data_IF_912214107179
#
_entry.id   IF_912214107179
#
_cell.length_a   1.000
_cell.length_b   1.000
_cell.length_c   1.000
_cell.angle_alpha   90.00
_cell.angle_beta   90.00
_cell.angle_gamma   90.00
#
_symmetry.space_group_name_H-M   'P 1'
#
loop_
_entity.id
_entity.type
_entity.pdbx_description
1 polymer ?
#
# COMPACT_ATOMS: atom_id res chain seq x y z
N UNK A 1 -1.71 -7.95 35.24
CA UNK A 1 -0.73 -7.07 35.33
C UNK A 1 0.80 -7.41 34.96
N UNK A 2 0.96 -6.90 33.61
CA UNK A 2 2.83 -6.90 33.64
C UNK A 2 3.22 -5.82 33.49
N UNK A 3 4.62 -5.61 34.42
CA UNK A 3 5.07 -4.13 34.57
C UNK A 3 6.45 -4.49 33.51
N UNK A 4 6.76 -3.65 32.45
CA UNK A 4 7.91 -3.73 31.83
C UNK A 4 8.68 -2.77 32.34
N UNK A 5 9.73 -2.40 32.93
CA UNK A 5 11.20 -1.27 33.48
C UNK A 5 11.77 -1.26 31.96
N UNK A 6 12.09 -0.17 31.59
CA UNK A 6 12.59 0.67 30.66
C UNK A 6 13.68 1.71 31.33
N UNK A 7 15.03 1.06 32.03
CA UNK A 7 16.22 1.65 32.35
C UNK A 7 16.51 3.42 31.14
N UNK A 8 16.08 4.13 31.53
CA UNK A 8 16.72 5.44 30.87
C UNK A 8 17.91 6.44 31.92
N UNK A 9 19.13 6.05 30.96
CA UNK A 9 20.41 7.04 32.16
C UNK A 9 20.00 8.36 31.26
N UNK A 10 20.42 9.61 31.80
CA UNK A 10 20.37 11.32 31.46
C UNK A 10 19.38 11.77 30.84
N UNK A 11 18.78 12.11 31.30
CA UNK A 11 18.16 13.89 31.82
C UNK A 11 17.41 14.39 33.01
N UNK A 12 17.69 14.64 34.14
CA UNK A 12 16.88 15.31 35.06
C UNK A 12 15.49 15.92 34.59
N UNK A 13 14.60 15.61 33.94
CA UNK A 13 13.29 15.91 33.82
C UNK A 13 12.36 14.77 33.91
N UNK A 14 11.58 14.58 35.14
CA UNK A 14 10.86 13.51 35.34
C UNK A 14 9.38 13.83 35.08
N UNK A 15 9.44 13.57 33.67
CA UNK A 15 7.61 13.45 33.04
C UNK A 15 7.22 12.05 33.87
N UNK A 16 6.08 12.60 34.46
CA UNK A 16 5.29 11.16 34.48
C UNK A 16 4.35 11.11 33.30
N UNK A 17 4.69 10.22 32.53
CA UNK A 17 3.38 10.05 31.23
C UNK A 17 2.12 8.98 31.89
N UNK A 18 1.58 9.72 32.14
CA UNK A 18 -0.13 9.44 32.12
C UNK A 18 -0.73 8.88 31.22
N UNK A 19 -0.73 7.58 31.12
CA UNK A 19 -1.66 6.68 29.51
C UNK A 19 -2.74 6.57 30.64
N UNK A 20 -3.91 7.69 29.91
CA UNK A 20 -5.17 8.01 30.30
C UNK A 20 -5.74 7.05 29.49
N UNK A 21 -6.05 5.83 29.51
CA UNK A 21 -7.01 4.35 28.95
C UNK A 21 -8.28 5.58 28.92
N UNK A 22 -8.75 5.86 27.65
CA UNK A 22 -10.07 6.40 27.66
C UNK A 22 -10.58 5.58 26.78
N UNK A 23 -11.21 4.74 26.95
CA UNK A 23 -12.58 4.20 26.50
C UNK A 23 -13.59 5.20 26.50
N UNK A 24 -14.26 5.88 25.67
CA UNK A 24 -16.05 5.64 25.60
C UNK A 24 -16.21 4.84 24.44
N UNK A 25 -17.49 4.10 24.52
CA UNK A 25 -18.77 4.03 24.89
C UNK A 25 -19.28 3.87 23.37
N UNK A 26 -20.05 3.43 23.32
CA UNK A 26 -21.61 3.03 21.85
C UNK A 26 -22.88 4.48 22.39
N UNK A 27 -22.44 5.23 21.03
CA UNK A 27 -23.01 6.06 20.41
C UNK A 27 -24.01 5.17 19.13
N UNK A 28 -24.95 4.89 19.51
CA UNK A 28 -25.69 4.73 18.76
C UNK A 28 -26.32 5.91 18.45
N UNK A 29 -25.99 6.50 17.14
CA UNK A 29 -26.04 7.49 16.57
C UNK A 29 -26.79 7.58 15.02
N UNK A 30 -28.23 7.29 14.69
CA UNK A 30 -28.56 7.24 13.77
C UNK A 30 -27.72 7.86 12.70
N UNK A 31 -27.53 6.91 11.65
CA UNK A 31 -26.91 7.54 10.68
C UNK A 31 -28.09 8.02 9.54
N UNK A 32 -28.09 9.18 9.37
CA UNK A 32 -29.57 9.67 8.05
C UNK A 32 -28.24 9.31 6.99
N UNK A 33 -28.29 8.16 6.21
CA UNK A 33 -27.71 8.31 5.07
C UNK A 33 -28.43 8.66 4.38
N UNK A 34 -27.93 9.84 3.29
CA UNK A 34 -27.82 10.82 2.17
C UNK A 34 -27.47 9.79 1.33
N UNK A 35 -27.76 8.22 1.28
CA UNK A 35 -27.14 7.62 -0.01
C UNK A 35 -27.90 8.54 -1.33
N UNK A 36 -26.67 9.31 -1.62
CA UNK A 36 -26.10 9.91 -3.13
C UNK A 36 -25.98 7.83 -3.54
N UNK A 37 -26.52 7.71 -4.27
CA UNK A 37 -25.96 6.14 -4.70
C UNK A 37 -25.33 7.04 -6.66
N UNK A 38 -24.26 7.35 -5.85
CA UNK A 38 -22.90 7.29 -7.32
C UNK A 38 -23.50 5.81 -7.39
N UNK A 39 -23.93 5.80 -8.95
CA UNK A 39 -24.17 4.39 -9.58
C UNK A 39 -23.00 3.97 -9.45
N UNK A 40 -22.42 3.29 -9.13
CA UNK A 40 -20.62 2.52 -8.28
C UNK A 40 -20.40 1.85 -9.88
N UNK A 41 -19.84 2.77 -10.82
CA UNK A 41 -19.46 2.32 -11.93
C UNK A 41 -18.37 0.77 -11.50
N UNK A 42 -19.07 -0.51 -11.92
CA UNK A 42 -18.27 -1.69 -11.44
C UNK A 42 -16.59 -1.56 -11.95
N UNK A 43 -15.78 -1.54 -11.19
CA UNK A 43 -14.67 -1.20 -11.22
C UNK A 43 -14.18 -2.75 -12.01
N UNK A 44 -13.47 -2.04 -13.43
CA UNK A 44 -12.64 -3.10 -14.62
C UNK A 44 -11.61 -2.81 -14.29
N UNK A 45 -10.73 -4.30 -14.05
CA UNK A 45 -9.32 -4.03 -14.04
C UNK A 45 -8.64 -3.76 -15.43
N UNK A 46 -7.94 -2.90 -15.37
CA UNK A 46 -7.29 -2.37 -16.87
C UNK A 46 -6.16 -3.85 -17.26
N UNK A 47 -6.49 -4.20 -18.51
CA UNK A 47 -5.17 -5.06 -18.75
C UNK A 47 -4.08 -4.78 -18.80
N UNK A 48 -3.02 -4.87 -18.36
CA UNK A 48 -1.82 -4.67 -18.76
C UNK A 48 -1.34 -5.65 -19.27
N UNK A 49 -0.41 -4.89 -20.55
CA UNK A 49 0.31 -5.31 -21.54
C UNK A 49 1.82 -5.53 -20.81
N UNK A 50 2.58 -5.95 -22.04
CA UNK A 50 4.62 -6.11 -21.26
C UNK A 50 5.08 -4.61 -21.61
N UNK A 51 4.34 -3.59 -22.29
CA UNK A 51 4.64 -2.46 -22.74
C UNK A 51 4.57 -1.16 -21.08
N UNK A 52 3.56 -1.66 -20.51
CA UNK A 52 3.03 -1.11 -19.82
C UNK A 52 4.10 -0.78 -18.08
N UNK A 53 4.20 -2.42 -17.94
CA UNK A 53 5.50 -2.50 -16.76
C UNK A 53 6.95 -1.77 -17.05
N UNK A 54 6.95 -1.03 -18.06
CA UNK A 54 8.15 -0.45 -18.47
C UNK A 54 7.70 1.27 -18.75
N UNK A 55 6.20 1.40 -18.50
CA UNK A 55 5.99 2.75 -18.95
C UNK A 55 6.11 3.38 -17.01
N UNK A 56 7.26 4.02 -16.28
CA UNK A 56 7.45 4.81 -15.29
C UNK A 56 6.83 5.81 -15.03
N UNK A 57 6.84 6.62 -14.27
CA UNK A 57 6.87 8.02 -13.57
C UNK A 57 7.93 8.04 -13.13
N UNK A 58 9.02 9.69 -13.25
CA UNK A 58 10.03 10.17 -12.29
C UNK A 58 9.28 9.87 -11.13
N UNK A 59 8.85 9.10 -10.05
CA UNK A 59 8.20 9.34 -8.88
C UNK A 59 9.12 10.35 -7.97
N UNK A 60 9.89 11.24 -7.91
CA UNK A 60 10.84 11.80 -6.91
C UNK A 60 10.97 11.26 -6.02
N UNK A 61 10.91 10.14 -5.48
CA UNK A 61 11.76 9.54 -4.80
C UNK A 61 13.14 9.11 -4.45
N UNK A 62 14.25 9.30 -3.55
CA UNK A 62 15.59 8.77 -4.18
C UNK A 62 15.37 7.35 -3.42
N UNK A 63 16.77 7.04 -4.27
CA UNK A 63 17.64 5.27 -4.09
C UNK A 63 16.93 5.56 -2.39
N UNK A 64 17.56 6.03 -1.75
CA UNK A 64 17.45 5.69 -0.16
C UNK A 64 15.60 5.41 0.36
N UNK A 65 15.05 6.13 -0.27
CA UNK A 65 12.94 6.26 -0.11
C UNK A 65 12.77 5.34 -0.60
N UNK A 66 13.26 4.80 -1.80
CA UNK A 66 12.84 3.13 -2.36
C UNK A 66 13.55 2.02 -1.62
N UNK A 67 14.50 2.20 -0.74
CA UNK A 67 14.92 1.14 -0.34
C UNK A 67 14.23 0.86 1.27
N UNK A 68 14.18 2.14 1.46
CA UNK A 68 12.98 2.10 2.79
C UNK A 68 11.68 1.59 2.59
N UNK A 69 11.11 1.74 1.80
CA UNK A 69 9.75 1.55 1.30
C UNK A 69 9.79 -0.72 0.91
N UNK A 70 10.60 -0.62 0.33
CA UNK A 70 10.91 -1.95 -0.20
C UNK A 70 11.84 -2.47 1.43
N UNK A 71 12.44 -2.05 2.16
CA UNK A 71 12.12 -2.71 3.66
C UNK A 71 11.10 -3.00 3.95
N UNK A 72 10.44 -1.64 4.36
CA UNK A 72 8.99 -1.83 4.92
C UNK A 72 8.16 -2.84 4.69
N UNK A 73 7.82 -2.89 2.98
CA UNK A 73 7.15 -3.97 2.28
C UNK A 73 7.58 -5.22 3.06
N UNK A 74 8.82 -5.40 3.19
CA UNK A 74 9.25 -7.10 3.99
C UNK A 74 8.63 -7.34 5.08
N UNK A 75 9.46 -6.59 6.08
CA UNK A 75 8.70 -6.51 7.48
C UNK A 75 7.86 -6.42 7.22
N UNK A 76 7.18 -5.84 7.02
CA UNK A 76 5.16 -6.41 6.71
C UNK A 76 4.96 -6.98 6.53
N UNK A 77 5.33 -7.86 5.55
CA UNK A 77 4.99 -9.22 5.15
C UNK A 77 5.36 -10.59 5.58
N UNK A 78 6.64 -10.38 6.65
CA UNK A 78 6.92 -11.60 8.09
C UNK A 78 6.19 -11.30 8.78
N UNK A 79 5.50 -9.90 9.10
CA UNK A 79 4.59 -10.02 10.48
C UNK A 79 3.04 -10.75 10.01
N UNK A 80 2.60 -10.23 8.55
CA UNK A 80 1.27 -10.91 8.35
C UNK A 80 1.49 -11.93 7.82
N UNK A 81 2.61 -13.11 7.88
CA UNK A 81 2.60 -14.22 7.09
C UNK A 81 3.12 -14.05 5.87
N UNK A 82 4.36 -13.82 5.39
CA UNK A 82 5.19 -13.97 4.67
C UNK A 82 4.68 -15.40 3.21
N UNK A 83 4.32 -14.77 2.13
CA UNK A 83 4.44 -15.76 0.97
C UNK A 83 5.10 -17.10 0.94
N UNK A 84 4.84 -18.58 0.98
CA UNK A 84 5.69 -19.69 1.05
C UNK A 84 6.68 -19.66 -0.23
N UNK A 85 6.28 -19.29 -1.18
CA UNK A 85 7.29 -18.87 -2.33
C UNK A 85 6.50 -17.90 -3.45
N UNK A 86 7.66 -17.67 -4.32
CA UNK A 86 6.77 -16.40 -5.45
C UNK A 86 6.06 -16.94 -5.99
N UNK A 87 5.80 -18.49 -6.44
CA UNK A 87 4.63 -19.13 -7.06
C UNK A 87 3.73 -18.56 -6.24
N UNK A 88 3.57 -18.70 -5.28
CA UNK A 88 2.15 -18.45 -4.21
C UNK A 88 1.40 -16.92 -4.65
N UNK A 89 2.61 -15.68 -5.01
CA UNK A 89 2.25 -14.36 -5.18
C UNK A 89 1.27 -14.37 -7.02
N UNK A 90 1.94 -15.58 -7.77
CA UNK A 90 1.16 -15.93 -8.80
C UNK A 90 0.32 -16.40 -8.92
N UNK A 91 0.22 -17.55 -8.11
CA UNK A 91 -1.08 -18.58 -8.05
C UNK A 91 -2.78 -18.00 -6.88
N UNK A 92 -2.13 -16.90 -6.02
CA UNK A 92 -3.22 -16.63 -5.19
C UNK A 92 -2.96 -15.22 -5.55
N UNK A 93 -4.66 -14.74 -5.64
CA UNK A 93 -4.68 -13.31 -6.07
C UNK A 93 -4.83 -12.49 -4.44
N UNK A 94 -5.63 -12.82 -3.66
CA UNK A 94 -5.46 -12.40 -2.17
C UNK A 94 -4.08 -12.09 -1.81
N UNK A 95 -3.01 -13.13 -2.14
CA UNK A 95 -1.75 -12.95 -1.46
C UNK A 95 -0.90 -11.39 -2.83
N UNK A 96 -1.23 -11.76 -3.45
CA UNK A 96 -0.52 -10.29 -4.92
C UNK A 96 -1.21 -9.38 -4.41
N UNK A 97 -2.58 -9.22 -4.18
CA UNK A 97 -3.28 -8.27 -3.50
C UNK A 97 -3.04 -7.48 -2.43
N UNK A 98 -2.53 -8.22 -1.78
CA UNK A 98 -1.84 -7.39 -0.02
C UNK A 98 -0.29 -6.94 -0.07
N UNK A 99 0.40 -7.44 -1.39
CA UNK A 99 1.77 -7.08 -1.74
C UNK A 99 1.33 -6.11 -2.46
N UNK A 100 0.63 -5.73 -3.21
CA UNK A 100 0.36 -4.55 -3.87
C UNK A 100 -0.74 -3.05 -3.15
N UNK A 101 -0.88 -3.25 -2.17
CA UNK A 101 -2.05 -3.05 -1.09
C UNK A 101 -0.59 -2.10 -0.55
N UNK A 102 0.56 -2.58 0.17
CA UNK A 102 1.59 -2.71 0.89
C UNK A 102 2.38 -1.46 -0.01
N UNK A 103 2.52 -2.15 -1.31
CA UNK A 103 3.50 -1.08 -2.31
C UNK A 103 2.53 0.21 -2.14
N UNK A 104 1.16 0.07 -2.20
CA UNK A 104 1.05 1.43 -2.69
C UNK A 104 0.51 2.38 -1.65
N UNK A 105 0.92 2.06 -0.66
CA UNK A 105 1.26 2.63 0.62
C UNK A 105 2.80 3.35 1.08
N UNK A 106 3.47 2.49 0.14
CA UNK A 106 4.66 3.46 -0.09
C UNK A 106 4.87 3.98 -1.26
N UNK A 107 4.02 4.21 -1.98
CA UNK A 107 4.16 5.20 -3.20
C UNK A 107 4.39 5.88 -3.21
N UNK A 108 4.83 7.13 -3.78
CA UNK A 108 5.43 8.51 -4.14
C UNK A 108 4.29 9.33 -3.47
N UNK A 109 4.23 10.41 -2.69
CA UNK A 109 3.67 11.55 -1.57
C UNK A 109 3.57 12.20 -2.68
N UNK A 110 4.10 12.46 -4.11
CA UNK A 110 3.94 13.28 -5.06
C UNK A 110 3.06 12.87 -5.66
N UNK A 111 2.61 11.97 -5.72
CA UNK A 111 1.76 11.66 -7.03
C UNK A 111 0.17 11.12 -6.39
N UNK A 112 -1.09 11.42 -6.31
CA UNK A 112 -1.95 10.79 -6.23
C UNK A 112 -2.44 9.02 -6.60
N UNK A 113 -2.29 8.47 -5.82
CA UNK A 113 -2.85 7.49 -6.20
C UNK A 113 -4.33 7.13 -6.67
N UNK A 114 -4.74 6.81 -7.49
CA UNK A 114 -5.87 6.54 -7.74
C UNK A 114 -7.07 6.18 -6.87
N UNK A 115 -8.18 6.31 -6.53
CA UNK A 115 -9.06 5.95 -5.48
C UNK A 115 -9.26 4.29 -5.51
N UNK A 116 -9.62 3.75 -6.85
CA UNK A 116 -9.96 2.93 -6.95
C UNK A 116 -9.05 1.27 -6.67
N UNK A 117 -7.77 2.15 -6.50
CA UNK A 117 -6.62 1.42 -6.15
C UNK A 117 -6.47 1.02 -4.83
N UNK A 118 -7.26 2.09 -4.35
CA UNK A 118 -7.35 1.60 -2.39
C UNK A 118 -7.98 0.21 -1.59
N UNK A 119 -8.99 0.15 -2.58
CA UNK A 119 -9.52 -0.97 -2.06
C UNK A 119 -9.08 -2.64 -3.10
N UNK A 120 -8.43 -3.25 -1.57
CA UNK A 120 -8.27 -4.92 -1.62
C UNK A 120 -8.79 -5.50 -2.81
N UNK A 121 -10.53 -5.63 -3.02
CA UNK A 121 -11.28 -6.00 -3.54
C UNK A 121 -10.94 -5.92 -5.03
N UNK A 122 -10.66 -4.86 -5.42
CA UNK A 122 -10.35 -4.06 -6.25
C UNK A 122 -8.23 -4.68 -7.37
N UNK A 123 -7.86 -4.37 -6.54
CA UNK A 123 -6.58 -4.70 -5.98
C UNK A 123 -6.64 -6.63 -6.22
N UNK A 124 -7.75 -7.31 -5.67
CA UNK A 124 -7.45 -8.51 -6.08
C UNK A 124 -8.01 -8.71 -7.43
N UNK A 125 -9.37 -8.03 -8.19
CA UNK A 125 -9.56 -8.28 -9.62
C UNK A 125 -8.35 -8.04 -10.62
N UNK A 126 -7.47 -6.76 -10.11
CA UNK A 126 -6.37 -6.60 -10.93
C UNK A 126 -5.70 -7.62 -10.87
N UNK A 127 -5.12 -8.46 -9.90
CA UNK A 127 -4.16 -9.41 -9.51
C UNK A 127 -4.39 -10.87 -10.36
N UNK A 128 -5.60 -11.18 -10.17
CA UNK A 128 -7.13 -12.25 -10.90
C UNK A 128 -6.87 -11.66 -12.77
N UNK A 129 -7.08 -10.77 -13.04
CA UNK A 129 -7.39 -10.46 -14.51
C UNK A 129 -5.84 -10.38 -15.59
N UNK A 130 -4.80 -10.22 -14.54
CA UNK A 130 -3.77 -9.96 -15.27
C UNK A 130 -2.39 -10.99 -14.34
N UNK A 131 -2.01 -12.07 -15.08
CA UNK A 131 -1.28 -12.94 -14.49
C UNK A 131 -0.18 -13.06 -14.52
N UNK A 132 0.61 -12.01 -16.20
CA UNK A 132 1.36 -11.63 -16.47
C UNK A 132 1.90 -10.67 -15.64
N UNK A 133 1.71 -9.19 -14.65
CA UNK A 133 1.83 -8.86 -13.61
C UNK A 133 2.14 -9.31 -12.68
N UNK A 134 0.89 -10.53 -12.08
CA UNK A 134 1.75 -11.24 -11.04
C UNK A 134 2.95 -12.11 -10.81
N UNK A 135 3.77 -12.19 -12.42
CA UNK A 135 5.25 -12.86 -12.56
C UNK A 135 5.84 -11.39 -11.94
N UNK A 136 5.44 -10.60 -12.21
CA UNK A 136 6.67 -9.23 -12.14
C UNK A 136 6.52 -9.11 -10.47
N UNK A 137 5.43 -9.26 -10.24
CA UNK A 137 5.27 -8.94 -8.57
C UNK A 137 5.83 -9.87 -8.14
N UNK A 138 5.37 -11.18 -7.98
CA UNK A 138 6.42 -12.37 -7.81
C UNK A 138 8.22 -11.88 -8.00
N UNK A 139 8.72 -11.90 -9.23
CA UNK A 139 9.85 -10.95 -9.71
C UNK A 139 10.62 -10.09 -8.22
N UNK A 140 9.72 -9.35 -8.20
CA UNK A 140 10.01 -8.05 -7.46
C UNK A 140 9.91 -8.68 -5.93
N UNK A 141 9.11 -9.28 -5.35
CA UNK A 141 8.62 -10.01 -4.40
C UNK A 141 10.13 -10.99 -4.24
N UNK A 142 10.92 -11.52 -4.55
CA UNK A 142 11.55 -12.99 -5.20
C UNK A 142 13.12 -11.86 -4.41
N UNK A 143 13.48 -10.45 -5.27
CA UNK A 143 14.52 -9.97 -5.44
C UNK A 143 14.19 -8.65 -4.29
N UNK A 144 13.31 -8.84 -3.43
CA UNK A 144 12.60 -7.97 -2.27
C UNK A 144 13.22 -6.50 -3.25
N UNK A 145 12.85 -6.18 -4.61
CA UNK A 145 12.28 -5.16 -5.15
C UNK A 145 11.35 -4.57 -6.23
N UNK A 146 10.81 -3.58 -5.34
CA UNK A 146 9.71 -3.02 -5.57
C UNK A 146 9.52 -1.87 -6.70
N UNK A 147 10.86 -1.13 -6.65
CA UNK A 147 10.95 -0.23 -6.87
C UNK A 147 10.21 0.61 -8.51
N UNK A 148 10.09 -0.11 -9.23
CA UNK A 148 9.59 -0.16 -10.83
C UNK A 148 8.50 -0.55 -10.79
N UNK A 149 7.84 -1.10 -9.70
CA UNK A 149 6.26 -1.77 -9.51
C UNK A 149 5.96 -0.27 -8.96
N UNK A 150 6.49 0.00 -8.23
CA UNK A 150 5.81 1.57 -6.89
C UNK A 150 5.66 2.56 -7.96
N UNK A 151 6.95 2.61 -9.28
CA UNK A 151 6.97 3.59 -10.28
C UNK A 151 6.18 3.62 -11.27
N UNK A 152 5.05 2.62 -11.87
CA UNK A 152 4.33 2.84 -12.84
C UNK A 152 3.02 3.34 -13.03
N UNK A 153 3.13 4.32 -14.04
CA UNK A 153 2.34 5.61 -14.07
C UNK A 153 0.87 4.97 -13.89
N UNK A 154 0.58 3.94 -13.99
CA UNK A 154 -1.06 3.60 -14.08
C UNK A 154 -1.87 3.48 -12.98
N UNK A 155 -0.77 3.47 -11.53
CA UNK A 155 -1.23 3.60 -10.71
C UNK A 155 -1.77 5.30 -10.07
N UNK A 156 -2.09 6.38 -11.05
CA UNK A 156 -1.40 7.90 -10.37
C UNK A 156 -2.31 8.28 -11.31
N UNK A 157 -2.99 9.32 -10.41
CA UNK A 157 -3.42 10.51 -11.43
C UNK A 157 -2.82 11.30 -12.46
N UNK A 158 -2.89 11.78 -13.40
CA UNK A 158 -2.07 12.32 -13.84
C UNK A 158 -2.40 13.88 -14.08
N UNK A 159 -2.66 14.69 -13.14
CA UNK A 159 -2.68 16.26 -13.07
C UNK A 159 -1.47 16.73 -14.31
N UNK A 160 -1.84 17.31 -15.53
CA UNK A 160 -1.70 17.90 -15.95
C UNK A 160 -0.65 19.10 -15.35
N UNK A 161 0.46 19.08 -15.12
CA UNK A 161 1.27 20.46 -13.78
C UNK A 161 0.64 21.70 -15.08
N UNK A 162 -0.34 22.48 -14.00
CA UNK A 162 -1.18 23.31 -14.46
C UNK A 162 -0.38 24.67 -14.84
N UNK A 163 1.23 24.75 -14.73
CA UNK A 163 1.96 25.74 -15.03
C UNK A 163 2.83 25.69 -16.16
N UNK A 164 2.22 24.90 -17.25
CA UNK A 164 2.99 25.57 -18.89
C UNK A 164 2.34 26.57 -19.22
N UNK A 165 2.82 27.44 -18.87
CA UNK A 165 2.18 28.98 -20.17
C UNK A 165 3.53 29.72 -19.65
#
# INVERSE_FOLDING_TARGET
MVRVRALSRATGESTVLYLSMILPTVCTGFFSSSCQESSATAFVPPTIGEGDLFFQLDCGLTPEQHKIGNKWICDLLEILGPPSSPKEVIDDPVVAARILWLLLRTASPHYKVKPEYESLDNLRALAEHNKKFCQGLAAAYRFKGFTTLRAMAFWYEWEAPEHSL
#
